data_IF_749005663358
#
_entry.id   IF_749005663358
#
_cell.length_a   1.000
_cell.length_b   1.000
_cell.length_c   1.000
_cell.angle_alpha   90.00
_cell.angle_beta   90.00
_cell.angle_gamma   90.00
#
_symmetry.space_group_name_H-M   'P 1'
#
loop_
_entity.id
_entity.type
_entity.pdbx_description
1 polymer ?
#
# COMPACT_ATOMS: atom_id res chain seq x y z
N UNK A 1 -15.23 -72.97 -20.27
CA UNK A 1 -14.65 -71.83 -20.23
C UNK A 1 -13.48 -72.18 -19.49
N UNK A 2 -12.53 -72.05 -20.57
CA UNK A 2 -11.53 -71.10 -20.92
C UNK A 2 -10.48 -70.77 -19.48
N UNK A 3 -9.26 -70.94 -19.34
CA UNK A 3 -8.19 -70.39 -20.21
C UNK A 3 -7.05 -71.43 -20.23
N UNK A 4 -6.39 -70.83 -21.27
CA UNK A 4 -4.77 -71.76 -21.73
C UNK A 4 -3.92 -70.64 -21.88
N UNK A 5 -2.80 -71.34 -21.25
CA UNK A 5 -1.68 -70.42 -21.40
C UNK A 5 -0.79 -69.55 -22.62
N UNK A 6 -0.16 -68.39 -22.23
CA UNK A 6 1.48 -68.01 -22.53
C UNK A 6 1.34 -67.51 -24.41
N UNK A 7 2.08 -66.64 -24.59
CA UNK A 7 2.89 -66.15 -25.36
C UNK A 7 2.91 -64.60 -25.50
N UNK A 8 3.82 -63.20 -25.39
CA UNK A 8 4.07 -62.56 -26.03
C UNK A 8 5.20 -61.08 -25.54
N UNK A 9 6.42 -61.24 -26.00
CA UNK A 9 7.26 -60.25 -25.61
C UNK A 9 6.79 -58.81 -25.15
N UNK A 10 6.91 -58.41 -24.11
CA UNK A 10 6.83 -56.72 -23.37
C UNK A 10 7.81 -56.16 -24.63
N UNK A 11 7.18 -55.50 -25.33
CA UNK A 11 7.66 -54.62 -26.14
C UNK A 11 7.55 -53.22 -25.11
N UNK A 12 9.19 -52.65 -24.82
CA UNK A 12 9.73 -51.23 -24.04
C UNK A 12 9.08 -50.53 -25.08
N UNK A 13 7.68 -49.94 -25.09
CA UNK A 13 7.01 -48.49 -25.89
C UNK A 13 7.96 -47.49 -24.96
N UNK A 14 9.03 -46.79 -25.62
CA UNK A 14 9.13 -45.90 -25.27
C UNK A 14 8.19 -44.81 -25.45
N UNK A 15 8.15 -44.42 -24.01
CA UNK A 15 7.13 -43.30 -24.58
C UNK A 15 7.44 -41.98 -24.51
N UNK A 16 8.18 -41.66 -26.11
CA UNK A 16 7.92 -40.59 -26.02
C UNK A 16 7.11 -39.32 -25.36
N UNK A 17 8.06 -38.65 -24.15
CA UNK A 17 6.86 -37.59 -23.51
C UNK A 17 6.58 -36.43 -24.79
N UNK A 18 5.31 -36.27 -24.55
CA UNK A 18 4.69 -35.22 -25.21
C UNK A 18 5.54 -33.91 -25.52
N UNK A 19 5.60 -34.01 -27.16
CA UNK A 19 6.65 -32.40 -27.29
C UNK A 19 5.11 -31.98 -27.39
N UNK A 20 5.43 -30.78 -26.45
CA UNK A 20 4.28 -30.06 -26.25
C UNK A 20 4.32 -29.15 -27.19
N UNK A 21 3.11 -29.18 -28.26
CA UNK A 21 3.05 -28.27 -29.41
C UNK A 21 3.09 -26.92 -28.78
N UNK A 22 4.28 -25.82 -29.56
CA UNK A 22 3.83 -24.40 -29.26
C UNK A 22 2.44 -24.25 -28.88
N UNK A 23 2.16 -23.98 -27.47
CA UNK A 23 1.33 -23.01 -27.02
C UNK A 23 1.92 -21.62 -26.34
N UNK A 24 1.97 -20.71 -27.50
CA UNK A 24 2.45 -19.03 -26.91
C UNK A 24 2.98 -18.41 -28.60
N UNK A 25 3.40 -19.64 -29.68
CA UNK A 25 4.34 -19.32 -30.54
C UNK A 25 3.69 -20.11 -32.00
N UNK A 26 2.97 -20.00 -32.43
CA UNK A 26 2.77 -21.12 -33.56
C UNK A 26 3.25 -20.94 -34.94
N UNK A 27 4.43 -19.62 -34.86
CA UNK A 27 4.91 -19.04 -35.88
C UNK A 27 6.20 -19.64 -36.10
N UNK A 28 7.02 -20.05 -35.04
CA UNK A 28 8.00 -21.05 -34.15
C UNK A 28 7.41 -22.84 -34.93
N UNK A 29 7.85 -22.57 -36.44
CA UNK A 29 7.72 -24.06 -37.46
C UNK A 29 8.86 -24.80 -37.06
N UNK A 30 9.99 -24.39 -36.83
CA UNK A 30 11.02 -25.23 -36.08
C UNK A 30 11.24 -25.95 -34.50
N UNK A 31 10.16 -25.31 -34.24
CA UNK A 31 10.52 -25.58 -32.60
C UNK A 31 12.08 -25.52 -31.74
N UNK A 32 12.57 -24.05 -32.39
CA UNK A 32 13.74 -23.89 -31.82
C UNK A 32 13.51 -22.66 -30.81
N UNK A 33 12.63 -22.07 -30.45
CA UNK A 33 12.03 -21.09 -29.48
C UNK A 33 12.23 -19.66 -30.23
N UNK A 34 12.25 -19.37 -31.85
CA UNK A 34 13.24 -18.42 -32.22
C UNK A 34 11.94 -18.60 -33.71
N UNK A 35 10.97 -17.41 -33.87
CA UNK A 35 10.27 -16.90 -35.19
C UNK A 35 11.72 -16.44 -35.90
N UNK A 36 12.03 -16.73 -37.03
CA UNK A 36 13.40 -16.44 -37.98
C UNK A 36 13.88 -16.98 -39.30
N UNK A 37 14.77 -16.81 -39.93
CA UNK A 37 14.79 -17.11 -41.33
C UNK A 37 14.04 -18.45 -41.61
N UNK A 38 14.75 -18.86 -40.45
CA UNK A 38 14.35 -21.07 -40.78
C UNK A 38 12.99 -20.92 -41.03
N UNK A 39 12.17 -20.51 -40.05
CA UNK A 39 10.68 -20.59 -40.00
C UNK A 39 10.09 -20.10 -41.17
N UNK A 40 10.48 -18.83 -41.26
CA UNK A 40 9.83 -18.05 -42.80
C UNK A 40 10.85 -19.10 -43.93
N UNK A 41 11.39 -19.90 -44.23
CA UNK A 41 11.88 -20.79 -45.10
C UNK A 41 11.05 -21.55 -45.33
N UNK A 42 10.61 -22.21 -44.18
CA UNK A 42 9.54 -23.78 -44.10
C UNK A 42 8.48 -23.63 -44.86
N UNK A 43 7.80 -22.16 -43.98
CA UNK A 43 7.13 -21.23 -44.24
C UNK A 43 6.39 -21.47 -46.19
N UNK A 44 7.83 -20.53 -46.78
CA UNK A 44 7.78 -20.58 -47.78
C UNK A 44 7.99 -21.58 -49.02
N UNK A 45 8.82 -22.93 -48.17
CA UNK A 45 8.48 -24.31 -48.57
C UNK A 45 7.34 -24.59 -49.03
N UNK A 46 6.34 -24.23 -47.40
CA UNK A 46 4.88 -25.27 -47.63
C UNK A 46 4.12 -24.15 -48.56
N UNK A 47 4.55 -23.31 -48.99
CA UNK A 47 3.91 -22.36 -50.51
C UNK A 47 2.65 -23.09 -50.59
N UNK A 48 1.30 -22.55 -50.95
CA UNK A 48 0.23 -23.32 -51.71
C UNK A 48 -0.92 -24.32 -50.48
N UNK A 49 -1.73 -25.14 -51.61
CA UNK A 49 -2.31 -26.19 -50.50
C UNK A 49 -1.69 -26.97 -49.58
N UNK A 50 -2.02 -26.44 -48.59
CA UNK A 50 -1.13 -27.78 -47.56
C UNK A 50 -2.49 -27.78 -46.40
N UNK A 51 -3.28 -28.64 -46.74
CA UNK A 51 -4.12 -29.48 -45.15
C UNK A 51 -3.51 -29.84 -43.96
N UNK A 52 -3.30 -29.25 -43.26
CA UNK A 52 -3.07 -29.46 -41.93
C UNK A 52 -1.58 -29.62 -41.50
N UNK A 53 -1.02 -28.74 -42.47
CA UNK A 53 0.93 -28.48 -41.73
C UNK A 53 1.21 -27.31 -41.20
N UNK A 54 2.43 -27.68 -40.14
CA UNK A 54 2.48 -26.29 -39.17
C UNK A 54 2.04 -25.05 -39.59
N UNK A 55 2.66 -25.20 -41.27
CA UNK A 55 2.75 -23.73 -41.96
C UNK A 55 1.61 -22.63 -42.17
N UNK A 56 0.29 -23.24 -42.17
CA UNK A 56 -0.66 -23.08 -42.04
C UNK A 56 -1.66 -22.18 -41.26
N UNK A 57 -0.79 -21.32 -41.01
CA UNK A 57 -0.88 -20.58 -39.26
C UNK A 57 -2.62 -20.14 -39.15
N UNK A 58 -3.06 -19.69 -40.28
CA UNK A 58 -4.35 -19.26 -40.51
C UNK A 58 -5.38 -20.55 -40.13
N UNK A 59 -4.90 -21.79 -40.47
CA UNK A 59 -5.86 -23.30 -40.53
C UNK A 59 -7.09 -23.07 -41.67
N UNK A 60 -6.26 -22.00 -42.73
CA UNK A 60 -8.06 -22.26 -43.87
C UNK A 60 -7.42 -23.35 -45.17
N UNK A 61 -6.51 -23.92 -45.30
CA UNK A 61 -5.61 -25.09 -45.74
C UNK A 61 -4.90 -24.56 -46.88
N UNK A 62 -4.40 -23.43 -46.86
CA UNK A 62 -3.80 -22.81 -47.66
C UNK A 62 -2.54 -21.79 -47.45
N UNK A 63 -1.27 -22.30 -47.30
CA UNK A 63 -0.43 -21.21 -46.75
C UNK A 63 -0.32 -20.32 -47.79
N UNK A 64 -0.29 -19.25 -47.48
CA UNK A 64 -0.28 -17.72 -48.49
C UNK A 64 0.45 -16.63 -47.69
N UNK A 65 0.14 -15.66 -48.18
CA UNK A 65 0.35 -13.88 -47.51
C UNK A 65 0.00 -13.87 -45.94
N UNK A 66 -1.41 -14.80 -46.24
CA UNK A 66 -1.72 -14.01 -44.50
C UNK A 66 -1.42 -15.07 -43.84
N UNK A 67 -0.71 -16.33 -43.83
CA UNK A 67 0.21 -16.91 -42.91
C UNK A 67 1.73 -16.42 -42.76
N UNK A 68 2.41 -15.86 -44.34
CA UNK A 68 3.39 -14.83 -43.74
C UNK A 68 3.15 -13.54 -43.21
N UNK A 69 1.77 -12.77 -43.10
CA UNK A 69 1.43 -11.78 -42.17
C UNK A 69 1.84 -12.37 -40.81
N UNK A 70 0.96 -13.36 -40.38
CA UNK A 70 1.29 -14.13 -39.28
C UNK A 70 2.67 -14.28 -38.74
N UNK A 71 3.27 -14.93 -39.17
CA UNK A 71 4.86 -15.35 -39.16
C UNK A 71 5.59 -14.53 -39.11
N UNK A 72 5.23 -13.41 -39.63
CA UNK A 72 6.35 -11.55 -39.45
C UNK A 72 5.61 -10.73 -38.47
N UNK A 73 4.36 -10.89 -37.98
CA UNK A 73 3.69 -10.85 -36.87
C UNK A 73 4.56 -11.24 -35.31
N UNK A 74 4.72 -12.05 -35.40
CA UNK A 74 5.59 -13.22 -34.22
C UNK A 74 7.11 -12.99 -34.62
N UNK A 75 7.64 -12.38 -35.04
CA UNK A 75 9.20 -12.38 -35.64
C UNK A 75 9.93 -11.76 -34.46
N UNK A 76 11.28 -12.93 -34.09
CA UNK A 76 11.87 -13.20 -33.07
C UNK A 76 11.87 -14.06 -32.00
N UNK A 77 12.01 -13.96 -30.81
CA UNK A 77 12.40 -14.90 -29.48
C UNK A 77 10.68 -15.18 -29.37
N UNK A 78 10.15 -16.47 -28.86
CA UNK A 78 8.84 -16.78 -28.65
C UNK A 78 9.09 -16.89 -27.31
N UNK A 79 7.84 -16.17 -26.77
CA UNK A 79 7.24 -15.77 -25.52
C UNK A 79 8.21 -17.78 -24.42
N UNK A 80 7.94 -17.48 -23.14
CA UNK A 80 7.72 -19.15 -22.45
C UNK A 80 6.59 -19.02 -22.42
N UNK A 81 6.35 -20.65 -22.25
CA UNK A 81 4.43 -21.03 -21.98
C UNK A 81 4.42 -20.22 -20.32
N UNK A 82 3.42 -19.65 -20.48
CA UNK A 82 2.90 -18.75 -19.59
C UNK A 82 3.30 -17.60 -18.67
N UNK A 83 4.23 -17.03 -19.58
CA UNK A 83 4.53 -15.97 -20.23
C UNK A 83 3.93 -14.59 -20.84
N UNK A 84 3.20 -13.69 -20.18
CA UNK A 84 2.79 -13.03 -19.21
C UNK A 84 1.69 -14.14 -18.11
N UNK A 85 2.25 -14.55 -16.82
CA UNK A 85 1.43 -15.23 -15.96
C UNK A 85 0.86 -14.67 -14.83
N UNK A 86 0.01 -14.99 -13.70
CA UNK A 86 -0.86 -14.63 -13.19
C UNK A 86 0.05 -14.47 -12.07
N UNK A 87 -0.11 -12.94 -10.99
CA UNK A 87 0.33 -12.90 -9.88
C UNK A 87 2.11 -12.28 -9.80
N UNK A 88 2.82 -12.07 -8.72
CA UNK A 88 4.10 -11.69 -8.33
C UNK A 88 4.91 -12.30 -9.14
N UNK A 89 6.08 -11.51 -9.43
CA UNK A 89 7.50 -12.24 -9.47
C UNK A 89 8.26 -12.57 -8.51
N UNK A 90 7.99 -11.88 -7.36
CA UNK A 90 8.80 -12.13 -6.46
C UNK A 90 7.82 -12.61 -5.39
N UNK A 91 7.24 -13.57 -5.51
CA UNK A 91 6.01 -14.39 -4.76
C UNK A 91 5.87 -15.89 -5.35
N UNK A 92 5.68 -16.78 -4.62
CA UNK A 92 5.46 -18.23 -5.13
C UNK A 92 3.72 -18.07 -5.42
N UNK A 93 2.90 -18.12 -6.60
CA UNK A 93 1.55 -17.91 -7.01
C UNK A 93 1.30 -19.05 -7.56
N UNK A 94 1.77 -20.23 -7.38
CA UNK A 94 1.20 -21.35 -7.47
C UNK A 94 0.41 -21.64 -9.10
N UNK A 95 1.24 -20.94 -10.02
CA UNK A 95 0.72 -20.98 -11.83
C UNK A 95 2.04 -20.99 -12.00
N UNK A 96 1.88 -21.24 -13.63
CA UNK A 96 3.31 -21.08 -14.47
C UNK A 96 2.92 -19.93 -14.92
N UNK A 97 4.90 -18.67 -14.70
CA UNK A 97 5.03 -17.62 -14.91
C UNK A 97 4.34 -16.45 -13.95
N UNK A 98 4.80 -15.29 -14.44
CA UNK A 98 4.42 -14.28 -13.16
C UNK A 98 3.99 -13.06 -13.73
N UNK A 99 3.17 -11.89 -13.69
CA UNK A 99 2.72 -10.86 -14.14
C UNK A 99 3.87 -9.87 -14.88
N UNK A 100 5.04 -9.97 -15.12
CA UNK A 100 6.18 -9.14 -14.99
C UNK A 100 6.88 -10.31 -16.69
N UNK A 101 6.72 -9.30 -18.03
CA UNK A 101 6.96 -10.25 -18.91
C UNK A 101 8.68 -10.30 -19.42
N UNK A 102 8.93 -9.22 -19.16
CA UNK A 102 10.47 -9.36 -18.97
C UNK A 102 11.16 -10.28 -17.46
N UNK A 103 11.00 -9.92 -17.13
CA UNK A 103 10.88 -10.94 -15.21
C UNK A 103 10.81 -12.61 -16.07
N UNK A 104 9.85 -12.65 -16.15
CA UNK A 104 9.21 -13.91 -16.25
C UNK A 104 9.90 -14.78 -17.60
N UNK A 105 9.84 -14.45 -18.91
CA UNK A 105 10.70 -14.59 -19.76
C UNK A 105 12.64 -15.00 -19.32
N UNK A 106 13.20 -14.33 -18.55
CA UNK A 106 14.76 -13.95 -18.19
C UNK A 106 14.72 -15.07 -16.70
N UNK A 107 13.69 -15.46 -15.86
CA UNK A 107 13.63 -16.57 -15.11
C UNK A 107 13.46 -18.07 -15.95
N UNK A 108 12.38 -17.72 -16.84
CA UNK A 108 12.07 -19.01 -17.78
C UNK A 108 13.16 -19.77 -18.88
N UNK A 109 13.77 -18.51 -18.70
CA UNK A 109 15.20 -18.91 -19.70
C UNK A 109 16.24 -19.71 -18.82
N UNK A 110 16.36 -19.21 -17.55
CA UNK A 110 17.07 -19.98 -16.45
C UNK A 110 16.15 -21.68 -16.23
N UNK A 111 15.58 -21.22 -15.79
CA UNK A 111 14.52 -22.77 -15.60
C UNK A 111 13.30 -22.90 -16.12
N UNK A 112 13.32 -23.47 -16.96
CA UNK A 112 11.85 -23.98 -18.35
C UNK A 112 10.91 -24.17 -16.32
N UNK A 113 11.37 -24.87 -15.55
CA UNK A 113 10.28 -25.04 -14.58
C UNK A 113 9.26 -24.29 -13.92
N UNK A 114 9.70 -22.61 -14.26
CA UNK A 114 8.93 -21.71 -13.58
C UNK A 114 7.85 -21.05 -14.57
N UNK A 115 7.59 -21.61 -15.93
CA UNK A 115 7.09 -21.35 -17.00
C UNK A 115 6.01 -22.55 -16.99
N UNK A 116 6.64 -23.88 -17.23
CA UNK A 116 6.42 -24.85 -17.52
C UNK A 116 5.30 -25.64 -16.50
N UNK A 117 5.55 -25.73 -15.12
CA UNK A 117 4.75 -26.36 -13.93
C UNK A 117 4.21 -25.39 -13.07
N UNK A 118 4.84 -24.50 -12.59
CA UNK A 118 4.76 -23.67 -11.08
C UNK A 118 5.53 -22.62 -10.60
N UNK A 119 5.23 -21.30 -10.45
CA UNK A 119 5.97 -20.62 -9.68
C UNK A 119 5.69 -20.47 -8.64
N UNK A 120 6.88 -20.84 -8.12
CA UNK A 120 7.03 -21.69 -6.36
C UNK A 120 8.16 -20.83 -5.76
N UNK A 121 8.30 -21.26 -4.51
CA UNK A 121 9.54 -20.02 -3.62
C UNK A 121 11.32 -20.22 -4.29
N UNK A 122 11.31 -21.54 -5.01
CA UNK A 122 12.80 -21.44 -6.08
C UNK A 122 12.66 -20.33 -7.26
N UNK A 123 11.22 -20.44 -7.88
CA UNK A 123 11.14 -19.24 -9.11
C UNK A 123 11.40 -18.25 -8.35
N UNK A 124 10.59 -17.98 -7.19
CA UNK A 124 10.42 -16.06 -6.67
C UNK A 124 12.14 -15.88 -6.30
N UNK A 125 12.76 -16.65 -5.93
CA UNK A 125 14.35 -16.78 -5.55
C UNK A 125 15.09 -16.36 -6.42
N UNK A 126 14.60 -16.89 -7.65
CA UNK A 126 15.23 -16.83 -9.01
C UNK A 126 15.10 -15.65 -10.09
N UNK A 127 14.15 -14.65 -9.70
CA UNK A 127 14.00 -13.87 -10.10
C UNK A 127 13.65 -13.07 -9.21
N UNK A 128 14.53 -12.73 -8.11
CA UNK A 128 15.12 -11.74 -7.13
C UNK A 128 16.70 -11.76 -7.56
N UNK A 129 17.43 -12.92 -8.30
CA UNK A 129 18.60 -12.94 -8.81
C UNK A 129 18.53 -12.29 -10.20
N UNK A 130 17.25 -13.09 -10.87
CA UNK A 130 17.55 -12.16 -12.66
C UNK A 130 17.20 -11.03 -13.12
N UNK A 131 15.62 -10.57 -12.21
CA UNK A 131 15.38 -9.77 -12.36
C UNK A 131 14.85 -8.29 -11.66
N UNK A 132 15.68 -8.48 -10.12
CA UNK A 132 15.62 -7.68 -9.00
C UNK A 132 15.72 -6.08 -9.19
N UNK A 133 14.94 -5.40 -9.18
CA UNK A 133 14.94 -3.95 -10.00
C UNK A 133 13.71 -3.42 -9.28
N UNK A 134 14.01 -1.66 -9.27
CA UNK A 134 12.93 -1.00 -8.17
C UNK A 134 11.37 -1.21 -8.37
N UNK A 135 11.03 -0.93 -6.83
CA UNK A 135 9.69 -0.76 -6.83
C UNK A 135 8.85 -2.16 -6.27
N UNK A 136 9.82 -3.08 -5.84
CA UNK A 136 9.38 -4.67 -5.52
C UNK A 136 9.27 -4.08 -3.39
N UNK A 137 7.76 -4.37 -3.13
CA UNK A 137 7.75 -3.71 -1.79
C UNK A 137 7.98 -4.49 -1.26
N UNK A 138 8.04 -5.78 -1.18
CA UNK A 138 8.90 -7.27 -0.65
C UNK A 138 10.53 -6.56 -0.89
N UNK A 139 11.23 -5.96 -1.52
CA UNK A 139 12.81 -5.01 -1.20
C UNK A 139 13.13 -4.28 0.09
N UNK A 140 11.90 -3.74 0.71
CA UNK A 140 11.51 -2.72 1.82
C UNK A 140 12.53 -1.78 1.50
N UNK A 141 12.46 -0.68 2.49
CA UNK A 141 12.31 0.78 2.66
C UNK A 141 13.99 1.36 1.53
N UNK A 142 13.81 2.69 0.85
CA UNK A 142 15.05 2.80 0.10
C UNK A 142 16.05 3.00 0.91
N UNK A 143 15.69 4.23 2.16
CA UNK A 143 16.90 4.67 3.02
C UNK A 143 17.12 3.64 4.16
N UNK A 144 17.20 2.66 3.86
CA UNK A 144 17.65 1.36 4.89
C UNK A 144 18.26 -0.22 4.11
N UNK A 145 19.32 -0.36 4.69
CA UNK A 145 19.76 -1.27 4.02
C UNK A 145 19.33 -2.82 3.92
N UNK A 146 18.60 -3.44 3.08
CA UNK A 146 17.87 -4.48 2.92
C UNK A 146 18.76 -5.77 2.39
N UNK A 147 19.91 -5.71 1.51
CA UNK A 147 20.96 -6.97 1.22
C UNK A 147 20.45 -7.30 -0.09
N UNK A 148 19.13 -6.94 -0.78
CA UNK A 148 18.89 -7.65 -2.15
C UNK A 148 18.74 -6.35 -2.91
N UNK A 149 19.28 -6.70 -4.57
CA UNK A 149 19.03 -5.07 -4.90
C UNK A 149 17.56 -4.57 -5.32
N UNK A 150 18.20 -3.01 -5.71
CA UNK A 150 16.75 -2.80 -5.32
C UNK A 150 16.08 -2.18 -4.48
N UNK A 151 14.48 -1.14 -3.89
CA UNK A 151 14.20 -1.28 -3.15
C UNK A 151 12.74 -0.88 -3.33
N UNK A 152 11.75 -0.46 -2.13
CA UNK A 152 10.04 -0.70 -2.57
C UNK A 152 9.67 0.80 -3.06
N UNK A 153 10.80 2.18 -3.21
CA UNK A 153 9.69 2.99 -4.15
C UNK A 153 10.38 2.91 -5.26
N UNK A 154 9.99 2.63 -6.54
CA UNK A 154 10.53 2.76 -7.65
C UNK A 154 11.63 4.10 -8.14
N UNK A 155 10.19 4.69 -7.79
CA UNK A 155 10.88 6.16 -8.40
C UNK A 155 12.36 6.76 -7.71
N UNK A 156 12.81 6.23 -6.28
CA UNK A 156 13.65 6.40 -5.47
C UNK A 156 14.66 5.05 -6.12
N UNK A 157 14.12 4.44 -6.60
CA UNK A 157 15.20 3.42 -6.83
C UNK A 157 15.97 3.85 -8.01
N UNK A 158 14.95 4.16 -8.87
CA UNK A 158 15.62 4.20 -10.32
C UNK A 158 16.29 6.01 -10.23
N UNK A 159 16.18 6.45 -9.42
CA UNK A 159 17.06 7.94 -9.15
C UNK A 159 18.45 7.28 -8.75
N UNK A 160 18.55 6.35 -7.72
CA UNK A 160 19.82 5.74 -7.43
C UNK A 160 20.20 4.98 -8.43
N UNK A 161 20.11 3.85 -9.24
CA UNK A 161 19.98 3.29 -10.16
C UNK A 161 20.76 3.83 -11.17
N UNK A 162 20.65 5.04 -11.53
CA UNK A 162 21.17 6.17 -12.75
C UNK A 162 22.42 6.60 -12.01
N UNK A 163 22.84 6.48 -11.30
CA UNK A 163 24.57 7.17 -10.70
C UNK A 163 24.85 6.12 -10.09
N UNK A 164 23.99 5.04 -9.29
CA UNK A 164 25.14 4.01 -9.37
C UNK A 164 23.71 2.45 -9.52
N UNK A 165 24.51 1.79 -10.54
CA UNK A 165 24.46 0.77 -11.18
C UNK A 165 24.55 -0.75 -9.59
N UNK A 166 25.41 -0.49 -9.20
CA UNK A 166 25.30 -1.63 -7.93
C UNK A 166 24.28 -1.70 -6.84
N UNK A 167 23.85 -0.87 -6.60
CA UNK A 167 22.47 -0.81 -6.03
C UNK A 167 21.24 -1.43 -6.34
N UNK A 168 21.17 -1.59 -7.79
CA UNK A 168 20.10 -2.01 -8.56
C UNK A 168 20.42 -3.22 -8.77
N UNK A 169 21.67 -4.23 -9.42
CA UNK A 169 22.14 -5.49 -9.78
C UNK A 169 22.71 -6.09 -8.87
N UNK A 170 23.38 -5.87 -7.76
CA UNK A 170 24.34 -6.12 -6.79
C UNK A 170 24.00 -6.41 -5.43
N UNK A 171 23.76 -4.85 -4.56
CA UNK A 171 23.30 -5.35 -3.36
C UNK A 171 22.57 -3.83 -3.25
N UNK A 172 21.62 -3.70 -2.56
CA UNK A 172 21.25 -2.45 -1.71
C UNK A 172 22.17 -2.22 -0.51
N UNK A 173 23.14 -1.75 0.16
CA UNK A 173 23.85 -1.46 0.82
C UNK A 173 23.37 -0.39 1.75
N UNK A 174 24.48 0.04 2.33
CA UNK A 174 24.24 1.44 3.34
C UNK A 174 24.50 2.45 2.50
N UNK A 175 25.55 2.27 1.05
CA UNK A 175 25.98 2.98 0.45
C UNK A 175 24.76 3.93 -0.31
N UNK A 176 24.05 2.95 -0.87
CA UNK A 176 22.86 2.68 -1.62
C UNK A 176 21.67 3.51 -0.80
N UNK A 177 21.61 3.22 0.50
CA UNK A 177 20.34 3.84 1.44
C UNK A 177 21.00 5.37 1.40
N UNK A 178 22.04 6.04 1.49
CA UNK A 178 22.49 7.02 2.28
C UNK A 178 22.14 7.79 0.48
N UNK A 179 22.88 7.17 -0.27
CA UNK A 179 22.92 7.47 -1.96
C UNK A 179 20.82 7.95 -2.13
N UNK A 180 20.05 6.81 -1.95
CA UNK A 180 19.10 7.43 -1.87
C UNK A 180 18.11 8.08 -0.88
N UNK A 181 18.75 8.83 0.24
CA UNK A 181 18.69 9.66 1.26
C UNK A 181 19.04 11.21 0.10
N UNK A 182 20.08 11.28 0.14
CA UNK A 182 20.43 12.31 -0.84
C UNK A 182 19.66 12.66 -2.20
N UNK A 183 19.21 11.22 -2.65
CA UNK A 183 18.51 11.75 -4.06
C UNK A 183 17.02 11.37 -4.18
N UNK A 184 16.46 11.19 -3.65
CA UNK A 184 14.88 10.70 -2.89
C UNK A 184 14.43 11.04 -2.06
N UNK A 185 14.76 11.51 -0.94
CA UNK A 185 13.75 12.82 0.20
C UNK A 185 13.78 13.91 -0.67
N UNK A 186 12.27 13.83 -0.38
CA UNK A 186 11.99 15.01 -1.05
C UNK A 186 10.25 15.44 -0.14
N UNK A 187 9.79 16.58 -0.08
CA UNK A 187 8.59 17.27 0.49
C UNK A 187 7.70 15.96 0.33
N UNK A 188 6.65 15.12 1.10
CA UNK A 188 5.85 14.49 0.99
C UNK A 188 5.84 13.18 0.95
N UNK A 189 7.43 12.85 0.89
CA UNK A 189 7.56 11.01 1.74
C UNK A 189 6.47 10.80 3.06
N UNK A 190 5.62 9.60 2.74
CA UNK A 190 5.59 9.27 3.99
C UNK A 190 6.45 8.70 4.87
N UNK A 191 7.23 8.45 4.50
CA UNK A 191 8.27 7.68 5.03
C UNK A 191 9.15 8.92 5.94
N UNK A 192 9.46 9.83 5.25
CA UNK A 192 9.62 11.03 6.13
C UNK A 192 9.21 11.42 7.43
N UNK A 193 8.33 11.11 7.84
CA UNK A 193 7.40 11.10 9.14
C UNK A 193 6.45 12.47 9.13
N UNK A 194 5.26 12.46 10.09
CA UNK A 194 4.79 14.02 10.12
C UNK A 194 5.14 14.79 10.75
N UNK A 195 4.57 16.14 9.64
CA UNK A 195 5.36 17.50 9.75
C UNK A 195 5.34 17.89 10.68
N UNK A 196 4.33 17.71 11.90
CA UNK A 196 3.56 18.38 13.06
C UNK A 196 4.63 18.02 14.31
N UNK A 197 5.61 16.96 13.72
CA UNK A 197 6.48 16.47 14.78
C UNK A 197 7.89 15.91 14.55
N UNK A 198 9.10 16.59 15.25
CA UNK A 198 9.99 16.10 15.19
C UNK A 198 10.35 14.98 14.79
N UNK A 199 10.82 14.62 13.47
CA UNK A 199 10.89 13.19 13.06
C UNK A 199 12.70 12.70 13.01
N UNK A 200 13.74 14.12 13.18
CA UNK A 200 15.07 13.73 13.14
C UNK A 200 15.63 12.78 11.85
N UNK A 201 14.68 13.32 10.80
CA UNK A 201 15.27 13.25 9.13
C UNK A 201 15.03 14.72 8.62
N UNK A 202 15.71 15.23 7.79
CA UNK A 202 15.29 16.40 6.36
C UNK A 202 13.67 15.80 5.80
N UNK A 203 12.91 16.60 5.89
CA UNK A 203 11.66 16.68 5.73
C UNK A 203 10.67 16.18 6.29
N UNK A 204 9.03 16.43 5.70
CA UNK A 204 8.41 15.27 6.36
C UNK A 204 6.98 14.77 5.06
N UNK A 205 6.29 13.73 5.49
CA UNK A 205 5.36 13.78 4.87
C UNK A 205 3.99 14.44 3.88
N UNK A 206 3.95 15.94 4.34
CA UNK A 206 3.02 16.12 3.24
C UNK A 206 3.60 17.19 2.48
N UNK A 207 3.54 17.00 1.17
CA UNK A 207 4.25 17.90 0.37
C UNK A 207 4.50 19.01 0.55
N UNK A 208 3.16 19.55 0.36
CA UNK A 208 2.60 21.01 0.39
C UNK A 208 2.61 21.52 1.66
N UNK A 209 2.62 21.09 3.03
CA UNK A 209 3.19 21.79 4.07
C UNK A 209 5.01 21.67 4.24
N UNK A 210 5.55 20.39 3.92
CA UNK A 210 7.33 20.86 4.01
C UNK A 210 7.60 21.51 2.64
N UNK A 211 7.13 21.72 1.85
CA UNK A 211 7.13 22.80 0.85
C UNK A 211 6.93 23.96 1.45
N UNK A 212 6.21 24.47 2.27
CA UNK A 212 5.92 25.68 2.91
C UNK A 212 7.00 26.10 4.09
N UNK A 213 7.59 25.30 4.76
CA UNK A 213 8.02 24.88 5.64
C UNK A 213 9.94 25.67 5.01
N UNK A 214 9.92 24.84 4.18
CA UNK A 214 11.43 24.71 3.42
C UNK A 214 11.94 26.25 2.92
N UNK A 215 10.50 26.46 2.19
CA UNK A 215 11.18 28.13 1.57
C UNK A 215 11.07 28.49 2.86
N UNK A 216 10.96 28.88 3.94
CA UNK A 216 10.86 29.85 4.80
C UNK A 216 12.45 29.44 5.21
N UNK A 217 12.64 28.02 6.06
CA UNK A 217 13.86 27.70 6.64
C UNK A 217 14.47 26.48 6.02
N UNK A 218 15.18 26.12 5.00
CA UNK A 218 16.37 25.13 4.56
C UNK A 218 16.33 24.10 5.48
N UNK A 219 16.71 24.96 6.63
CA UNK A 219 17.45 23.51 7.50
C UNK A 219 16.78 22.56 7.62
N UNK A 220 14.99 22.79 7.57
CA UNK A 220 14.20 21.81 7.81
C UNK A 220 14.67 20.64 6.53
N UNK A 221 14.94 20.73 5.48
CA UNK A 221 14.67 19.81 3.97
C UNK A 221 16.26 20.28 3.06
N UNK A 222 17.41 20.63 4.48
CA UNK A 222 18.89 20.62 4.16
C UNK A 222 19.70 19.35 5.41
N UNK A 223 18.67 19.63 6.56
CA UNK A 223 19.50 19.06 7.86
C UNK A 223 18.66 17.96 8.71
N UNK A 224 17.52 19.16 9.27
CA UNK A 224 17.13 17.99 9.66
C UNK A 224 15.48 18.72 10.25
N UNK A 225 14.34 17.73 10.40
CA UNK A 225 13.34 18.57 10.71
C UNK A 225 13.16 18.20 12.61
N UNK A 226 13.24 19.24 12.99
CA UNK A 226 13.52 19.34 14.50
C UNK A 226 11.99 19.76 15.16
N UNK A 227 12.14 20.38 16.21
CA UNK A 227 10.90 20.68 17.28
C UNK A 227 10.22 22.42 16.79
N UNK A 228 11.31 23.16 15.75
CA UNK A 228 11.65 24.03 15.24
C UNK A 228 10.55 23.81 13.74
N UNK A 229 11.43 23.32 12.95
CA UNK A 229 10.52 22.70 11.70
C UNK A 229 9.17 22.17 12.04
N UNK A 230 8.77 21.62 13.18
CA UNK A 230 7.24 21.33 13.45
C UNK A 230 6.56 22.42 14.28
N UNK A 231 7.22 23.41 14.53
CA UNK A 231 6.76 24.80 15.08
C UNK A 231 6.60 25.16 13.73
N UNK A 232 6.68 25.44 13.13
CA UNK A 232 6.70 26.02 11.83
C UNK A 232 5.86 25.21 11.09
N UNK A 233 5.65 24.46 10.70
CA UNK A 233 4.62 23.56 10.15
C UNK A 233 3.06 23.96 11.23
N UNK A 234 3.34 23.42 12.18
CA UNK A 234 1.89 24.18 12.99
C UNK A 234 1.22 25.52 12.83
N UNK A 235 2.13 26.60 12.43
CA UNK A 235 1.62 28.32 12.25
C UNK A 235 1.92 27.93 10.50
N UNK A 236 2.13 27.17 9.71
CA UNK A 236 1.91 27.56 8.08
C UNK A 236 1.03 26.66 7.55
N UNK A 237 1.49 25.08 8.42
CA UNK A 237 -0.22 24.23 7.61
C UNK A 237 -1.41 24.06 8.50
N UNK A 238 -2.35 23.84 7.46
CA UNK A 238 -3.34 23.88 7.74
C UNK A 238 -3.56 22.53 8.60
N UNK A 239 -2.65 21.63 8.30
CA UNK A 239 -2.82 19.87 8.11
C UNK A 239 -3.01 19.83 10.09
N UNK A 240 -1.93 20.22 10.75
CA UNK A 240 -1.22 20.38 12.18
C UNK A 240 -2.17 20.18 12.73
N UNK A 241 -2.96 18.71 13.90
CA UNK A 241 -3.76 19.43 14.99
C UNK A 241 -3.71 20.62 15.82
N UNK A 242 -4.27 20.84 16.32
CA UNK A 242 -3.51 22.38 16.88
C UNK A 242 -4.96 22.48 18.05
N UNK A 243 -5.16 23.47 19.17
CA UNK A 243 -6.29 23.71 19.70
C UNK A 243 -7.33 24.59 19.13
N UNK A 244 -8.29 23.63 18.79
CA UNK A 244 -9.78 24.35 18.01
C UNK A 244 -9.78 23.83 16.70
N UNK A 245 -8.68 22.83 16.37
CA UNK A 245 -9.32 21.99 15.13
C UNK A 245 -10.35 21.32 15.62
N UNK A 246 -11.24 21.14 14.42
CA UNK A 246 -12.71 20.00 14.62
C UNK A 246 -12.40 18.68 15.00
N UNK A 247 -11.36 18.13 14.27
CA UNK A 247 -11.38 16.97 14.37
C UNK A 247 -10.34 16.34 15.23
N UNK A 248 -9.82 16.90 16.19
CA UNK A 248 -9.12 17.36 17.52
C UNK A 248 -10.11 16.36 18.97
N UNK A 249 -11.75 16.45 18.52
CA UNK A 249 -12.47 16.19 18.89
C UNK A 249 -13.07 17.12 20.36
N UNK A 250 -14.18 16.46 20.93
CA UNK A 250 -15.10 17.58 21.97
C UNK A 250 -13.94 17.84 22.85
N UNK A 251 -13.97 19.34 23.55
CA UNK A 251 -13.06 19.66 24.73
C UNK A 251 -13.62 18.79 26.23
N UNK A 252 -14.97 19.08 26.27
CA UNK A 252 -15.73 18.48 27.15
C UNK A 252 -15.26 16.65 27.38
N UNK A 253 -14.57 15.68 26.53
CA UNK A 253 -14.38 14.57 26.60
C UNK A 253 -13.61 13.70 26.39
N UNK A 254 -12.88 12.90 26.95
CA UNK A 254 -11.70 12.36 26.68
C UNK A 254 -12.18 11.65 24.81
N UNK A 255 -10.81 12.54 23.95
CA UNK A 255 -10.86 11.82 23.14
C UNK A 255 -9.94 10.86 22.70
N UNK A 256 -8.74 10.59 23.31
CA UNK A 256 -7.59 9.90 23.00
C UNK A 256 -6.66 10.21 21.86
N UNK A 257 -6.77 12.23 21.89
CA UNK A 257 -5.56 12.45 20.72
C UNK A 257 -4.99 13.91 21.44
N UNK A 258 -4.22 14.09 21.44
CA UNK A 258 -3.87 15.80 21.93
C UNK A 258 -4.55 16.63 21.29
N UNK A 259 -4.79 17.66 22.01
CA UNK A 259 -5.47 18.77 21.62
C UNK A 259 -7.36 18.32 22.11
N UNK A 260 -8.37 19.78 21.10
CA UNK A 260 -9.32 19.33 21.33
C UNK A 260 -10.02 20.29 20.56
N UNK A 261 -11.64 20.41 19.83
CA UNK A 261 -12.37 21.12 18.75
C UNK A 261 -12.33 22.85 19.37
N UNK A 262 -12.38 23.30 20.47
CA UNK A 262 -12.51 24.78 20.65
C UNK A 262 -11.22 25.14 20.85
N UNK A 263 -10.86 25.83 20.50
CA UNK A 263 -9.07 26.49 20.86
C UNK A 263 -8.82 27.12 21.93
N UNK A 264 -10.16 27.74 22.61
CA UNK A 264 -9.80 28.85 23.62
C UNK A 264 -9.78 27.67 24.84
N UNK A 265 -10.88 27.09 24.93
CA UNK A 265 -10.61 26.01 25.82
C UNK A 265 -9.21 25.06 26.16
N UNK A 266 -9.16 24.58 25.00
CA UNK A 266 -7.97 23.79 24.57
C UNK A 266 -6.67 24.68 25.15
N UNK A 267 -6.40 25.93 25.04
CA UNK A 267 -5.45 26.56 24.91
C UNK A 267 -5.08 26.68 26.86
N UNK A 268 -6.18 27.01 27.14
CA UNK A 268 -6.94 27.23 28.91
C UNK A 268 -6.14 26.10 29.37
N UNK A 269 -6.98 25.02 28.90
CA UNK A 269 -6.55 23.44 29.21
C UNK A 269 -4.97 23.26 29.28
N UNK A 270 -4.33 23.33 28.11
CA UNK A 270 -3.02 23.17 27.68
C UNK A 270 -2.11 23.96 28.61
N UNK A 271 -2.41 25.22 28.74
CA UNK A 271 -2.12 26.06 29.36
C UNK A 271 -1.29 25.99 31.06
N UNK A 272 -2.00 24.61 32.17
CA UNK A 272 -2.32 24.14 33.06
C UNK A 272 -1.57 22.56 32.94
N UNK A 273 -2.43 21.98 32.32
CA UNK A 273 -1.55 20.74 31.95
C UNK A 273 -1.31 20.02 30.48
N UNK A 274 0.24 20.60 29.87
CA UNK A 274 0.26 20.33 28.82
C UNK A 274 0.55 18.82 28.28
N UNK A 275 0.50 17.93 29.01
CA UNK A 275 -0.13 16.58 28.67
C UNK A 275 -1.60 16.69 27.89
N UNK A 276 -2.11 17.55 28.03
CA UNK A 276 -3.60 17.69 27.28
C UNK A 276 -3.23 17.25 25.75
N UNK A 277 -1.82 18.40 25.45
CA UNK A 277 -1.44 18.76 24.09
C UNK A 277 -0.35 18.46 23.86
N UNK A 278 0.26 17.74 24.69
CA UNK A 278 1.26 16.81 24.14
C UNK A 278 1.42 15.61 24.17
N UNK A 279 0.33 15.08 24.48
CA UNK A 279 0.07 13.80 24.81
C UNK A 279 -0.97 12.56 24.72
N UNK A 280 -1.85 13.20 25.09
CA UNK A 280 -3.65 12.67 25.04
C UNK A 280 -4.48 13.50 25.52
N UNK A 281 -5.55 13.86 25.15
CA UNK A 281 -6.71 14.35 25.43
C UNK A 281 -7.31 13.52 26.38
N UNK A 282 -7.52 13.24 27.53
CA UNK A 282 -7.92 12.17 28.25
C UNK A 282 -8.94 12.68 29.65
N UNK A 283 -9.56 11.95 30.35
CA UNK A 283 -10.62 12.49 31.68
C UNK A 283 -10.13 13.45 32.12
N UNK A 284 -9.05 13.08 32.60
CA UNK A 284 -8.10 14.23 33.81
C UNK A 284 -8.49 15.56 32.33
N UNK A 285 -7.68 15.92 31.38
CA UNK A 285 -8.04 17.01 30.86
C UNK A 285 -9.68 17.57 30.14
N UNK A 286 -10.65 16.41 30.10
CA UNK A 286 -11.56 16.85 30.33
C UNK A 286 -12.20 17.25 31.13
N UNK A 287 -11.78 16.62 32.27
CA UNK A 287 -12.30 17.45 33.57
C UNK A 287 -11.90 18.54 34.13
N UNK A 288 -10.56 19.13 33.53
CA UNK A 288 -10.24 20.90 33.75
C UNK A 288 -10.92 21.13 32.87
N UNK A 289 -11.38 20.53 32.03
CA UNK A 289 -11.96 21.18 30.47
C UNK A 289 -13.78 22.60 30.97
N UNK A 290 -14.05 20.78 31.95
CA UNK A 290 -15.65 21.14 32.77
C UNK A 290 -15.32 22.64 33.75
N UNK A 291 -14.19 22.55 34.70
CA UNK A 291 -13.55 23.61 35.49
C UNK A 291 -13.73 24.83 35.10
N UNK A 292 -13.08 25.12 33.83
CA UNK A 292 -11.96 26.12 33.36
C UNK A 292 -13.22 26.94 31.73
N UNK A 293 -13.72 26.34 31.26
CA UNK A 293 -14.70 26.33 29.93
C UNK A 293 -15.94 26.53 29.89
N UNK A 294 -16.43 27.27 29.39
CA UNK A 294 -17.56 28.01 29.76
C UNK A 294 -18.21 27.09 28.20
N UNK A 295 -17.91 26.20 27.51
CA UNK A 295 -18.19 25.33 26.36
C UNK A 295 -18.99 24.01 26.96
N UNK A 296 -18.23 23.24 28.26
CA UNK A 296 -19.01 22.25 28.51
C UNK A 296 -20.24 22.41 29.21
N UNK A 297 -21.48 21.09 29.04
CA UNK A 297 -22.01 21.03 29.51
C UNK A 297 -22.34 21.19 31.08
N UNK A 298 -22.85 21.81 31.55
CA UNK A 298 -23.38 22.11 32.92
C UNK A 298 -24.39 22.52 33.55
N UNK A 299 -25.12 21.63 34.56
CA UNK A 299 -26.48 21.99 34.81
C UNK A 299 -26.80 23.64 34.43
N UNK A 300 -27.84 24.14 33.68
CA UNK A 300 -28.71 25.17 33.15
C UNK A 300 -27.64 25.07 31.22
N UNK A 301 -27.30 24.47 31.05
CA UNK A 301 -26.56 24.92 29.69
C UNK A 301 -27.70 24.87 29.16
N UNK A 302 -28.16 25.55 27.97
CA UNK A 302 -29.62 25.80 27.17
C UNK A 302 -29.28 24.73 25.96
N UNK A 303 -27.98 24.41 25.80
CA UNK A 303 -27.36 23.29 24.50
C UNK A 303 -27.77 21.52 25.00
N UNK A 304 -27.96 21.66 27.04
CA UNK A 304 -28.31 20.67 27.75
C UNK A 304 -29.35 19.36 27.20
N UNK A 305 -30.53 20.27 26.21
CA UNK A 305 -31.99 19.77 26.46
C UNK A 305 -32.62 20.22 27.15
N UNK A 306 -33.96 19.89 27.05
CA UNK A 306 -35.12 20.36 28.36
C UNK A 306 -35.19 19.37 29.45
N UNK A 307 -35.43 19.76 30.54
CA UNK A 307 -35.12 18.91 31.51
C UNK A 307 -36.25 17.43 31.73
N UNK A 308 -37.31 18.02 31.39
CA UNK A 308 -38.36 17.25 31.30
C UNK A 308 -38.42 16.21 30.49
N UNK A 309 -37.02 15.93 29.61
CA UNK A 309 -37.36 15.18 28.56
C UNK A 309 -35.60 14.39 28.28
N UNK A 310 -35.90 13.39 28.07
CA UNK A 310 -34.45 12.44 28.19
C UNK A 310 -33.64 13.01 26.73
N UNK A 311 -32.89 13.15 27.24
CA UNK A 311 -32.13 13.91 26.23
C UNK A 311 -30.88 13.28 26.14
N UNK A 312 -29.94 11.92 26.46
CA UNK A 312 -28.93 11.59 26.09
C UNK A 312 -27.83 11.98 26.29
N UNK A 313 -27.56 13.09 26.98
CA UNK A 313 -25.92 13.35 27.65
C UNK A 313 -26.28 14.02 29.52
N UNK A 314 -25.11 14.33 29.82
CA UNK A 314 -25.67 14.42 31.23
C UNK A 314 -26.11 15.48 31.30
N UNK A 315 -26.74 16.25 32.33
CA UNK A 315 -27.34 17.59 32.35
C UNK A 315 -28.51 18.12 31.86
N UNK A 316 -29.27 19.03 31.81
CA UNK A 316 -30.01 19.54 31.22
C UNK A 316 -30.37 21.29 31.50
N UNK A 317 -31.28 21.91 30.52
CA UNK A 317 -31.35 23.34 30.37
C UNK A 317 -31.51 24.04 31.15
N UNK A 318 -32.25 23.69 32.52
CA UNK A 318 -32.55 24.66 33.61
C UNK A 318 -31.49 23.91 35.04
N UNK A 319 -30.87 25.38 35.37
CA UNK A 319 -29.09 25.20 36.20
C UNK A 319 -30.31 24.48 37.39
N UNK A 320 -31.06 24.99 37.73
CA UNK A 320 -31.66 24.95 39.60
C UNK A 320 -32.33 23.08 39.46
N UNK A 321 -33.23 22.64 38.61
CA UNK A 321 -33.76 21.57 38.05
C UNK A 321 -32.88 20.94 37.89
N UNK A 322 -31.83 21.02 36.77
CA UNK A 322 -31.04 19.92 37.08
C UNK A 322 -29.97 19.85 38.45
N UNK A 323 -30.18 20.69 39.32
CA UNK A 323 -29.13 20.85 40.09
C UNK A 323 -29.79 20.16 41.51
N UNK A 324 -31.13 19.99 41.21
CA UNK A 324 -31.88 19.73 42.24
C UNK A 324 -32.12 17.82 42.06
N UNK A 325 -32.00 17.43 40.63
CA UNK A 325 -32.15 15.89 40.50
C UNK A 325 -30.91 15.48 40.33
N UNK A 326 -29.62 16.42 39.94
CA UNK A 326 -27.68 15.74 40.52
C UNK A 326 -28.04 15.41 41.95
N UNK A 327 -28.81 16.30 42.68
CA UNK A 327 -28.61 16.21 44.07
C UNK A 327 -28.99 14.95 44.77
N UNK A 328 -29.71 14.06 44.16
CA UNK A 328 -30.85 13.21 44.22
C UNK A 328 -30.34 11.73 42.90
N UNK A 329 -29.66 11.98 42.34
CA UNK A 329 -29.21 11.07 41.10
C UNK A 329 -28.18 11.50 40.60
N UNK A 330 -26.90 11.07 41.14
CA UNK A 330 -25.68 11.83 40.06
C UNK A 330 -25.69 11.10 39.17
N UNK A 331 -26.43 9.76 38.31
CA UNK A 331 -26.03 9.31 37.51
C UNK A 331 -26.75 10.38 36.32
N UNK A 332 -27.85 10.84 36.57
CA UNK A 332 -28.25 12.27 35.54
C UNK A 332 -27.31 12.99 35.21
N UNK A 333 -25.88 13.69 35.57
CA UNK A 333 -25.07 14.87 35.59
C UNK A 333 -23.79 13.98 35.69
N UNK A 334 -23.53 12.42 36.06
CA UNK A 334 -22.03 12.14 35.36
C UNK A 334 -22.13 11.03 34.23
N UNK A 335 -23.25 10.80 34.26
CA UNK A 335 -24.05 9.60 33.17
C UNK A 335 -24.11 9.98 32.12
N UNK A 336 -26.06 10.09 32.19
CA UNK A 336 -27.11 10.41 31.05
C UNK A 336 -28.41 10.96 31.92
N UNK A 337 -29.01 11.63 31.21
CA UNK A 337 -29.94 12.44 31.57
C UNK A 337 -31.41 11.05 30.29
N UNK A 338 -31.72 10.20 31.19
CA UNK A 338 -32.50 9.20 30.81
C UNK A 338 -33.98 9.56 31.05
N UNK A 339 -34.77 8.44 30.78
CA UNK A 339 -36.51 8.88 31.16
C UNK A 339 -36.59 9.08 32.23
N UNK A 340 -35.49 8.01 33.68
CA UNK A 340 -35.66 8.23 35.13
C UNK A 340 -35.66 9.62 35.15
N UNK A 341 -34.40 10.41 35.30
CA UNK A 341 -34.18 11.70 35.22
C UNK A 341 -34.97 12.43 34.65
N UNK A 342 -35.60 12.68 33.13
CA UNK A 342 -36.51 13.21 33.12
C UNK A 342 -37.89 13.51 33.93
N UNK A 343 -38.29 11.91 34.37
CA UNK A 343 -39.22 11.42 35.35
C UNK A 343 -39.15 12.30 36.76
N UNK A 344 -38.01 12.28 37.51
CA UNK A 344 -37.47 12.98 38.57
C UNK A 344 -37.43 14.65 38.79
N UNK A 345 -37.29 14.88 37.17
CA UNK A 345 -37.32 16.63 36.73
C UNK A 345 -38.58 16.93 37.15
N UNK A 346 -39.40 16.23 36.53
CA UNK A 346 -41.04 16.68 36.61
C UNK A 346 -41.75 16.69 37.77
N UNK A 347 -41.23 15.99 38.53
CA UNK A 347 -41.29 15.54 40.39
C UNK A 347 -41.26 16.89 40.59
N UNK A 348 -40.17 17.48 40.48
CA UNK A 348 -39.37 18.36 41.34
C UNK A 348 -39.15 20.24 40.68
N UNK A 349 -39.28 19.97 39.51
CA UNK A 349 -38.92 21.24 39.02
C UNK A 349 -40.67 22.20 38.32
N UNK A 350 -41.62 21.43 38.54
CA UNK A 350 -43.17 21.81 38.37
C UNK A 350 -43.94 21.83 39.41
#
# INVERSE_FOLDING_TARGET
MNTRTCMGLGAVLLLAGPALAGVGCPADLNNDGQVNGADLGQLLGAWGPCAGCSADLTGDGMVNGADLGLLLGEWGPCPAVGCPGDGSCYESNGSPGCNDLNCCEAVCAADSFCCDTTWDSFCAGEAFDLCGNCGDPGAGNCFVSNGSPGCADADCCELVCVEDPFCCNVNWDTVCANEAIDLCQQCGNPEAGDCCSSNGTPFCNDAACCDAVCAIDGFCCDTNWDGVCAGEAQDICEACPACGNDFAGDCCAANGTPFCDDAVCCDAVCAIDGFCCDTNWDSVCAGQAQDICEVCPACGNDFAGDCCSSNGTPFCNDAVCCDAVCAIDGFCCDTNWDGVCAGEAQDICE
#
